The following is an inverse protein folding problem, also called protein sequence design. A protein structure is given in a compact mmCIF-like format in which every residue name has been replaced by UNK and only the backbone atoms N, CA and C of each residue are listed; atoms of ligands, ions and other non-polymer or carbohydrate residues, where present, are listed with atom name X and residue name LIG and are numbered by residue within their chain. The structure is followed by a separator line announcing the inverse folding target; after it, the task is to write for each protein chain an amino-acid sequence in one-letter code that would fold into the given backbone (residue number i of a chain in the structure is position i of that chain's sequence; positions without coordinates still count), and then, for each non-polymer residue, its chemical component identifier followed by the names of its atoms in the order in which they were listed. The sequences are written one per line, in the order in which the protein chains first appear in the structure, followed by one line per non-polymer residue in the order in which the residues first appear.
data_IF_611332425004
#
_entry.id   IF_611332425004
#
_cell.length_a   1.000
_cell.length_b   1.000
_cell.length_c   1.000
_cell.angle_alpha   90.00
_cell.angle_beta   90.00
_cell.angle_gamma   90.00
#
_symmetry.space_group_name_H-M   'P 1'
#
loop_
_entity.id
_entity.type
_entity.pdbx_description
1 polymer ?
#
# COMPACT_ATOMS: atom_id res chain seq x y z
N UNK A 1 32.43 -55.43 -62.15
CA UNK A 1 31.58 -55.68 -60.97
C UNK A 1 32.13 -54.81 -59.70
N UNK A 2 31.46 -53.61 -60.06
CA UNK A 2 30.43 -53.08 -59.16
C UNK A 2 30.98 -52.90 -57.63
N UNK A 3 30.46 -51.65 -57.18
CA UNK A 3 30.42 -50.97 -57.37
C UNK A 3 30.26 -49.90 -55.74
N UNK A 4 30.23 -48.33 -55.74
CA UNK A 4 29.66 -47.59 -55.21
C UNK A 4 30.40 -47.08 -53.36
N UNK A 5 30.99 -46.38 -52.70
CA UNK A 5 30.26 -45.28 -52.18
C UNK A 5 29.05 -45.23 -51.61
N UNK A 6 28.44 -44.13 -50.63
CA UNK A 6 29.13 -42.89 -50.23
C UNK A 6 28.49 -42.55 -49.21
N UNK A 7 28.98 -41.99 -48.07
CA UNK A 7 28.45 -40.86 -47.53
C UNK A 7 26.58 -41.24 -46.66
N UNK A 8 27.03 -40.50 -45.46
CA UNK A 8 26.13 -39.77 -45.02
C UNK A 8 24.88 -40.18 -43.93
N UNK A 9 25.50 -39.78 -42.85
CA UNK A 9 24.75 -38.96 -41.76
C UNK A 9 22.92 -39.03 -42.18
N UNK A 10 22.33 -40.27 -41.81
CA UNK A 10 20.93 -40.03 -41.19
C UNK A 10 20.35 -39.52 -40.25
N UNK A 11 20.18 -38.45 -39.84
CA UNK A 11 18.67 -37.93 -39.45
C UNK A 11 18.38 -38.88 -38.35
N UNK A 12 18.56 -38.36 -37.38
CA UNK A 12 17.51 -38.53 -35.86
C UNK A 12 16.73 -37.23 -35.97
N UNK A 13 15.74 -37.21 -36.87
CA UNK A 13 14.71 -36.54 -36.30
C UNK A 13 13.41 -37.29 -36.37
N UNK A 14 13.27 -37.74 -34.94
CA UNK A 14 12.38 -38.29 -34.02
C UNK A 14 11.49 -37.12 -34.11
N UNK A 15 10.50 -37.11 -35.51
CA UNK A 15 9.18 -36.46 -35.68
C UNK A 15 8.14 -37.83 -35.02
N UNK A 16 7.56 -37.19 -33.86
CA UNK A 16 6.34 -37.82 -33.25
C UNK A 16 5.19 -37.26 -33.27
N UNK A 17 4.89 -37.73 -34.85
CA UNK A 17 3.42 -37.02 -35.46
C UNK A 17 2.42 -38.58 -35.01
N UNK A 18 2.29 -38.19 -33.53
CA UNK A 18 0.66 -39.36 -33.48
C UNK A 18 -0.45 -38.68 -33.44
N UNK A 19 -1.24 -38.28 -34.56
CA UNK A 19 -2.24 -37.78 -34.56
C UNK A 19 -3.76 -38.26 -33.91
N UNK A 20 -4.23 -37.88 -32.72
CA UNK A 20 -5.36 -38.69 -31.97
C UNK A 20 -5.22 -37.74 -30.99
N UNK A 21 -5.54 -36.73 -30.90
CA UNK A 21 -6.02 -36.15 -29.60
C UNK A 21 -6.56 -34.41 -30.27
N UNK A 22 -7.56 -33.84 -30.77
CA UNK A 22 -7.98 -32.25 -31.18
C UNK A 22 -7.92 -31.50 -30.09
N UNK A 23 -6.36 -31.46 -29.29
CA UNK A 23 -6.20 -30.30 -28.30
C UNK A 23 -4.71 -29.50 -29.14
N UNK A 24 -5.29 -28.53 -29.87
CA UNK A 24 -4.82 -27.33 -30.45
C UNK A 24 -3.42 -27.71 -29.64
N UNK A 25 -2.23 -27.95 -30.14
CA UNK A 25 -0.73 -27.72 -29.52
C UNK A 25 -0.37 -26.30 -29.73
N UNK A 26 -0.18 -26.16 -28.12
CA UNK A 26 -0.33 -24.40 -28.32
C UNK A 26 1.49 -24.45 -29.29
N UNK A 27 1.57 -23.26 -30.11
CA UNK A 27 2.80 -23.33 -30.54
C UNK A 27 3.44 -22.18 -29.97
N UNK A 28 4.98 -21.63 -30.06
CA UNK A 28 6.03 -21.32 -29.24
C UNK A 28 5.10 -19.73 -29.39
N UNK A 29 5.09 -19.25 -30.75
CA UNK A 29 4.51 -18.14 -30.75
C UNK A 29 3.38 -17.86 -30.09
N UNK A 30 2.50 -18.48 -30.07
CA UNK A 30 1.19 -18.75 -28.63
C UNK A 30 1.64 -18.51 -27.23
N UNK A 31 2.45 -19.17 -27.19
CA UNK A 31 3.35 -19.19 -25.52
C UNK A 31 3.72 -17.84 -25.42
N UNK A 32 5.08 -17.43 -26.30
CA UNK A 32 5.53 -15.82 -26.22
C UNK A 32 4.03 -14.93 -25.73
N UNK A 33 3.22 -14.60 -26.96
CA UNK A 33 2.42 -14.07 -26.97
C UNK A 33 1.51 -14.08 -25.47
N UNK A 34 1.13 -15.33 -24.95
CA UNK A 34 0.33 -15.56 -23.60
C UNK A 34 1.64 -14.84 -22.09
N UNK A 35 2.62 -14.83 -22.76
CA UNK A 35 3.48 -14.40 -21.89
C UNK A 35 3.55 -12.95 -21.84
N UNK A 36 4.08 -12.44 -22.66
CA UNK A 36 3.94 -11.07 -22.92
C UNK A 36 2.40 -10.01 -22.47
N UNK A 37 1.21 -11.07 -23.02
CA UNK A 37 0.34 -10.24 -22.08
C UNK A 37 0.17 -10.04 -21.19
N UNK A 38 0.41 -11.07 -20.09
CA UNK A 38 0.23 -11.59 -18.77
C UNK A 38 1.70 -10.69 -18.03
N UNK A 39 2.55 -10.04 -18.60
CA UNK A 39 3.75 -9.19 -18.35
C UNK A 39 3.15 -7.73 -18.78
N UNK A 40 2.30 -7.76 -19.56
CA UNK A 40 1.89 -5.99 -19.97
C UNK A 40 1.87 -4.96 -18.89
N UNK A 41 1.29 -5.32 -17.38
CA UNK A 41 1.12 -4.49 -16.76
C UNK A 41 2.84 -4.11 -15.96
N UNK A 42 3.32 -4.53 -16.18
CA UNK A 42 4.86 -4.30 -15.75
C UNK A 42 5.73 -3.56 -16.94
N UNK A 43 5.47 -3.07 -17.91
CA UNK A 43 5.76 -2.37 -19.14
C UNK A 43 5.39 -0.96 -18.41
N UNK A 44 3.68 -0.61 -17.59
CA UNK A 44 3.75 0.51 -17.25
C UNK A 44 4.41 0.69 -15.69
N UNK A 45 5.34 0.02 -15.38
CA UNK A 45 6.19 0.05 -14.23
C UNK A 45 7.35 0.48 -14.90
N UNK A 46 7.80 0.53 -16.60
CA UNK A 46 8.79 1.19 -16.96
C UNK A 46 9.62 0.29 -16.82
N UNK A 47 9.43 -1.35 -16.83
CA UNK A 47 10.16 -2.65 -17.25
C UNK A 47 10.35 -3.24 -18.33
N UNK A 48 11.52 -3.53 -19.06
CA UNK A 48 11.53 -3.82 -20.53
C UNK A 48 11.03 -5.37 -20.54
N UNK A 49 9.94 -5.88 -20.90
CA UNK A 49 9.28 -6.94 -20.43
C UNK A 49 9.64 -7.39 -22.53
N UNK A 50 9.71 -6.35 -23.07
CA UNK A 50 9.89 -7.24 -24.77
C UNK A 50 11.26 -8.07 -24.76
N UNK A 51 12.43 -7.71 -23.64
CA UNK A 51 13.64 -8.79 -23.90
C UNK A 51 13.41 -10.14 -23.50
N UNK A 52 11.80 -10.49 -22.82
CA UNK A 52 12.01 -11.60 -22.62
C UNK A 52 11.61 -12.51 -23.40
N UNK A 53 12.11 -13.82 -22.89
CA UNK A 53 12.00 -14.86 -23.70
C UNK A 53 11.32 -15.92 -23.34
N UNK A 54 10.75 -16.95 -24.40
CA UNK A 54 10.44 -18.33 -23.82
C UNK A 54 11.77 -19.12 -23.16
N UNK A 55 12.62 -18.96 -24.19
CA UNK A 55 14.19 -19.88 -23.40
C UNK A 55 14.78 -19.42 -22.52
N UNK A 56 14.29 -17.86 -22.14
CA UNK A 56 14.87 -17.74 -20.85
C UNK A 56 13.75 -17.76 -19.77
N UNK A 57 12.29 -18.52 -19.53
CA UNK A 57 11.79 -18.75 -19.02
C UNK A 57 11.94 -20.29 -18.39
N UNK A 58 12.61 -21.34 -19.36
CA UNK A 58 12.56 -22.63 -19.32
C UNK A 58 14.02 -22.53 -18.77
N UNK A 59 14.75 -21.73 -18.79
CA UNK A 59 16.04 -21.82 -17.95
C UNK A 59 15.98 -21.28 -16.50
N UNK A 60 14.46 -20.74 -16.42
CA UNK A 60 14.50 -20.40 -14.73
C UNK A 60 13.64 -21.98 -14.17
N UNK A 61 14.14 -22.89 -15.01
CA UNK A 61 13.18 -23.85 -14.74
C UNK A 61 11.53 -24.05 -14.82
N UNK A 62 10.91 -23.12 -15.29
CA UNK A 62 10.04 -23.15 -15.50
C UNK A 62 9.22 -23.43 -16.77
N UNK A 63 7.91 -24.26 -16.62
CA UNK A 63 7.15 -23.93 -17.87
C UNK A 63 6.41 -22.43 -18.37
N UNK A 64 6.53 -22.20 -19.48
CA UNK A 64 5.67 -20.91 -19.43
C UNK A 64 4.31 -20.72 -19.30
N UNK A 65 3.23 -21.88 -18.72
CA UNK A 65 2.28 -21.67 -18.46
C UNK A 65 2.36 -21.80 -16.72
N UNK A 66 3.08 -22.44 -16.20
CA UNK A 66 3.73 -22.02 -14.66
C UNK A 66 3.80 -21.04 -14.63
N UNK A 67 5.14 -20.53 -15.29
CA UNK A 67 5.84 -19.08 -15.21
C UNK A 67 5.00 -18.05 -15.11
N UNK A 68 3.29 -17.52 -16.00
CA UNK A 68 2.41 -17.33 -16.13
C UNK A 68 1.24 -17.27 -15.25
N UNK A 69 0.99 -17.97 -14.67
CA UNK A 69 0.75 -18.46 -13.01
C UNK A 69 1.11 -17.69 -11.93
N UNK A 70 2.47 -17.86 -12.00
CA UNK A 70 3.34 -17.69 -11.51
C UNK A 70 3.69 -16.09 -10.69
N UNK A 71 3.81 -15.68 -11.94
CA UNK A 71 4.07 -14.10 -11.87
C UNK A 71 2.77 -13.11 -11.60
N UNK A 72 1.65 -14.09 -11.96
CA UNK A 72 -0.17 -13.27 -12.00
C UNK A 72 -0.14 -12.40 -10.25
N UNK A 73 0.60 -12.96 -9.14
CA UNK A 73 0.50 -12.23 -8.14
C UNK A 73 0.68 -10.53 -7.98
N UNK A 74 1.92 -10.42 -9.22
CA UNK A 74 2.75 -8.97 -9.16
C UNK A 74 2.02 -8.63 -9.99
N UNK A 75 1.20 -9.05 -11.31
CA UNK A 75 0.79 -8.66 -12.34
C UNK A 75 -0.74 -8.29 -12.33
N UNK A 76 -1.74 -9.11 -11.26
CA UNK A 76 -3.06 -8.87 -11.25
C UNK A 76 -3.02 -7.74 -9.84
N UNK A 77 -2.04 -6.98 -9.69
CA UNK A 77 -2.40 -5.60 -8.79
C UNK A 77 -2.31 -4.76 -9.44
N UNK A 78 -3.57 -4.31 -9.62
CA UNK A 78 -4.55 -3.32 -11.08
C UNK A 78 -3.56 -2.18 -10.80
N UNK A 79 -3.24 -1.39 -9.35
CA UNK A 79 -2.65 0.24 -9.64
C UNK A 79 -1.13 -0.07 -10.14
N UNK A 80 -0.64 0.86 -10.62
CA UNK A 80 0.88 0.96 -11.27
C UNK A 80 1.49 1.25 -9.64
N UNK A 81 0.92 2.27 -8.99
CA UNK A 81 1.58 2.88 -7.76
C UNK A 81 1.71 1.98 -6.79
N UNK A 82 0.70 1.19 -6.41
CA UNK A 82 1.03 -0.32 -6.05
C UNK A 82 2.13 -0.87 -6.19
N UNK A 83 2.05 -1.48 -7.64
CA UNK A 83 3.22 -2.57 -7.83
C UNK A 83 4.44 -1.44 -7.75
N UNK A 84 4.56 -0.40 -8.07
CA UNK A 84 5.98 0.32 -7.80
C UNK A 84 6.51 0.43 -6.34
N UNK A 85 5.33 0.52 -5.39
CA UNK A 85 5.57 0.23 -4.24
C UNK A 85 6.00 -1.40 -3.92
N UNK A 86 5.40 -2.51 -4.11
CA UNK A 86 5.79 -3.47 -4.30
C UNK A 86 7.26 -3.99 -5.00
N UNK A 87 7.82 -3.32 -6.11
CA UNK A 87 8.91 -3.87 -6.38
C UNK A 87 10.08 -2.66 -5.60
N UNK A 88 9.95 -1.54 -5.23
CA UNK A 88 10.23 -0.93 -4.23
C UNK A 88 10.80 -1.41 -2.69
N UNK A 89 9.67 -2.20 -1.95
CA UNK A 89 9.87 -3.28 -0.96
C UNK A 89 10.82 -3.96 -0.92
N UNK A 90 10.29 -5.26 -2.38
CA UNK A 90 11.57 -5.91 -2.85
C UNK A 90 12.78 -5.22 -3.25
N UNK A 91 13.09 -4.45 -3.51
CA UNK A 91 14.47 -3.67 -3.45
C UNK A 91 14.88 -3.81 -2.32
N UNK A 92 14.20 -2.93 -1.83
CA UNK A 92 14.76 -2.81 -0.03
C UNK A 92 15.26 -4.20 0.86
N UNK A 93 14.50 -5.35 0.19
CA UNK A 93 15.04 -6.64 0.84
C UNK A 93 16.01 -7.49 -0.43
N UNK A 94 16.48 -6.62 -1.11
CA UNK A 94 18.07 -7.11 -2.08
C UNK A 94 17.04 -8.49 -3.27
N UNK A 95 15.87 -8.31 -3.18
CA UNK A 95 15.45 -9.55 -4.43
C UNK A 95 15.40 -8.44 -6.11
N UNK A 96 15.80 -7.23 -5.93
CA UNK A 96 15.42 -6.77 -7.52
C UNK A 96 15.86 -6.11 -7.13
N UNK A 97 16.58 -4.94 -8.74
CA UNK A 97 18.15 -3.89 -8.45
C UNK A 97 16.13 -2.36 -8.48
N UNK A 98 17.03 -1.47 -8.30
CA UNK A 98 15.98 -0.48 -7.71
C UNK A 98 16.23 0.53 -9.26
N UNK A 99 16.96 0.19 -10.29
CA UNK A 99 16.70 0.44 -11.71
C UNK A 99 16.04 -0.31 -12.06
N UNK A 100 14.22 -0.16 -12.50
CA UNK A 100 13.45 -0.73 -13.40
C UNK A 100 14.11 -1.30 -14.55
N UNK A 101 14.91 -0.67 -15.55
CA UNK A 101 15.92 -1.27 -16.58
C UNK A 101 16.29 -2.47 -16.76
N UNK A 102 17.01 -2.62 -15.00
CA UNK A 102 17.67 -3.73 -14.65
C UNK A 102 16.95 -5.25 -14.18
N UNK A 103 15.35 -5.22 -14.19
CA UNK A 103 14.99 -6.12 -13.48
C UNK A 103 14.69 -7.04 -14.71
N UNK A 104 15.41 -8.36 -14.18
CA UNK A 104 15.31 -9.22 -15.39
C UNK A 104 14.08 -10.31 -15.13
N UNK A 105 14.07 -11.14 -15.83
CA UNK A 105 12.98 -12.36 -15.72
C UNK A 105 13.40 -13.13 -14.23
N UNK A 106 14.12 -13.43 -14.00
CA UNK A 106 15.15 -13.52 -12.65
C UNK A 106 14.21 -13.09 -11.46
N UNK A 107 14.43 -11.91 -11.84
CA UNK A 107 13.55 -10.83 -10.59
C UNK A 107 12.38 -10.98 -10.62
N UNK A 108 11.62 -10.78 -11.55
CA UNK A 108 10.45 -10.82 -11.46
C UNK A 108 9.56 -12.02 -10.52
N UNK A 109 10.31 -13.24 -11.05
CA UNK A 109 10.20 -14.43 -10.30
C UNK A 109 10.30 -14.50 -8.61
N UNK A 110 11.63 -14.21 -8.80
CA UNK A 110 12.09 -14.08 -7.20
C UNK A 110 11.09 -13.16 -6.46
N UNK A 111 10.72 -12.28 -6.94
CA UNK A 111 9.43 -11.00 -6.32
C UNK A 111 8.19 -11.85 -5.95
N UNK A 112 7.97 -12.52 -7.41
CA UNK A 112 6.57 -13.60 -7.12
C UNK A 112 6.41 -14.82 -6.44
N UNK A 113 7.99 -15.08 -6.28
CA UNK A 113 7.81 -16.23 -4.91
C UNK A 113 7.92 -15.28 -3.68
N UNK A 114 8.62 -14.52 -3.62
CA UNK A 114 8.26 -13.63 -1.81
C UNK A 114 6.93 -13.33 -1.57
N UNK A 115 6.03 -12.44 -2.65
CA UNK A 115 4.54 -12.52 -2.17
C UNK A 115 4.10 -13.36 -1.79
N UNK A 116 4.49 -14.78 -2.03
CA UNK A 116 3.47 -15.86 -2.07
C UNK A 116 4.28 -16.45 -0.68
N UNK A 117 4.90 -15.98 0.19
CA UNK A 117 5.98 -16.53 1.61
C UNK A 117 4.72 -15.76 2.45
N UNK A 118 4.66 -16.32 3.94
CA UNK A 118 3.98 -15.54 4.87
C UNK A 118 4.77 -14.03 5.11
N UNK A 119 5.85 -13.76 5.40
CA UNK A 119 6.39 -12.56 5.32
C UNK A 119 6.15 -11.47 4.05
N UNK A 120 6.02 -12.08 2.84
CA UNK A 120 5.79 -11.35 1.54
C UNK A 120 4.25 -10.87 1.47
N UNK A 121 3.22 -11.86 2.14
CA UNK A 121 2.08 -11.47 1.93
C UNK A 121 1.71 -9.99 2.88
N UNK A 122 2.34 -9.98 3.75
CA UNK A 122 2.08 -9.64 5.00
C UNK A 122 2.83 -8.15 4.30
N UNK A 123 4.04 -8.08 4.15
CA UNK A 123 4.36 -6.69 3.13
C UNK A 123 3.62 -6.40 2.16
N UNK A 124 3.31 -7.35 1.36
CA UNK A 124 2.13 -6.41 0.07
C UNK A 124 1.00 -5.93 0.69
N UNK A 125 0.56 -6.74 2.01
CA UNK A 125 -0.78 -5.78 2.32
C UNK A 125 -0.64 -4.77 2.86
N UNK A 126 0.64 -4.48 3.45
CA UNK A 126 0.94 -3.17 4.27
C UNK A 126 1.52 -2.15 3.08
N UNK A 127 2.08 -2.37 2.56
CA UNK A 127 2.41 -1.45 0.56
C UNK A 127 0.79 -1.09 0.39
N UNK A 128 -0.29 -1.97 0.29
CA UNK A 128 -1.55 -1.78 -0.20
C UNK A 128 -2.27 -1.05 0.43
N UNK A 129 -2.35 -0.83 1.71
CA UNK A 129 -3.06 0.20 2.97
C UNK A 129 -2.19 1.30 3.18
N UNK A 130 -0.92 1.33 2.87
CA UNK A 130 0.10 2.43 2.50
C UNK A 130 -0.80 3.40 1.46
N UNK A 131 -0.08 2.65 0.65
CA UNK A 131 -0.98 3.22 -0.68
C UNK A 131 -2.43 3.54 -1.13
N UNK A 132 -3.25 2.76 -0.26
CA UNK A 132 -4.71 3.28 -0.03
C UNK A 132 -4.80 4.37 0.85
N UNK A 133 -4.41 4.42 1.50
CA UNK A 133 -4.38 5.82 2.80
C UNK A 133 -3.53 6.87 1.51
N UNK A 134 -2.60 6.76 0.94
CA UNK A 134 -1.86 8.18 0.01
C UNK A 134 -2.79 8.46 -0.75
N UNK A 135 -3.52 7.43 -1.84
CA UNK A 135 -4.47 7.82 -2.40
C UNK A 135 -5.71 8.52 -1.83
N UNK A 136 -6.57 7.99 -1.24
CA UNK A 136 -7.60 8.96 -0.33
C UNK A 136 -6.90 10.30 0.45
N UNK A 137 -5.78 10.24 0.89
CA UNK A 137 -5.07 12.04 1.37
C UNK A 137 -4.76 12.94 -0.08
N UNK A 138 -4.26 12.27 -1.02
CA UNK A 138 -4.20 13.05 -2.69
C UNK A 138 -6.03 13.45 -3.20
N UNK A 139 -6.81 12.76 -3.06
CA UNK A 139 -7.84 13.14 -3.21
C UNK A 139 -8.66 14.51 -2.64
N UNK A 140 -7.73 14.51 -1.03
CA UNK A 140 -8.46 15.69 -0.52
C UNK A 140 -7.07 16.75 -0.31
N UNK A 141 -6.40 16.69 -1.41
CA UNK A 141 -5.33 17.74 -1.46
C UNK A 141 -3.87 17.51 -0.37
N UNK A 142 -4.01 16.18 0.39
CA UNK A 142 -3.22 16.14 1.35
C UNK A 142 -1.98 15.37 1.21
N UNK A 143 -1.20 15.41 1.96
CA UNK A 143 0.18 14.49 1.56
C UNK A 143 -0.73 13.14 2.84
N UNK A 144 0.35 12.01 2.82
CA UNK A 144 0.80 11.04 3.44
C UNK A 144 0.74 11.33 5.19
N UNK A 145 1.81 12.11 5.16
CA UNK A 145 1.93 12.90 6.71
C UNK A 145 0.68 13.31 7.48
N UNK A 146 0.02 13.64 7.12
CA UNK A 146 -1.48 14.85 6.98
C UNK A 146 -2.03 13.76 7.37
N UNK A 147 -2.30 12.29 6.15
CA UNK A 147 -3.79 11.76 6.44
C UNK A 147 -3.42 10.78 7.72
N UNK A 148 -1.67 10.14 7.98
CA UNK A 148 -1.84 10.23 9.16
C UNK A 148 -1.36 10.09 10.30
N UNK A 149 -1.74 12.02 10.71
CA UNK A 149 -1.88 12.74 11.74
C UNK A 149 -3.15 12.78 11.70
N UNK A 150 -4.14 12.77 11.01
CA UNK A 150 -5.61 12.75 11.64
C UNK A 150 -6.10 11.75 12.20
N UNK A 151 -5.72 10.48 11.38
CA UNK A 151 -5.50 9.11 11.73
C UNK A 151 -5.08 8.87 13.62
N UNK A 152 -4.42 9.04 13.14
CA UNK A 152 -3.42 8.82 14.60
C UNK A 152 -4.66 10.08 16.10
N UNK A 153 -4.61 11.38 15.45
CA UNK A 153 -5.02 12.14 16.13
C UNK A 153 -6.86 11.40 16.75
N UNK A 154 -7.63 11.19 15.44
CA UNK A 154 -8.57 11.08 15.34
C UNK A 154 -9.13 9.21 16.94
N UNK A 155 -7.71 8.57 16.70
CA UNK A 155 -7.78 7.01 17.10
C UNK A 155 -7.66 7.41 18.85
N UNK A 156 -6.80 8.69 19.34
CA UNK A 156 -6.56 9.10 20.30
C UNK A 156 -7.46 9.70 21.19
N UNK A 157 -8.35 10.56 20.13
CA UNK A 157 -9.87 10.91 20.93
C UNK A 157 -10.77 10.00 21.08
N UNK A 158 -10.88 9.13 20.11
CA UNK A 158 -12.04 7.89 20.62
C UNK A 158 -11.68 7.25 21.82
N UNK A 159 -10.52 6.90 21.92
CA UNK A 159 -9.97 6.53 23.71
C UNK A 159 -10.39 7.39 24.18
N UNK A 160 -9.99 8.70 24.45
CA UNK A 160 -10.07 9.76 25.19
C UNK A 160 -11.47 9.85 25.50
N UNK A 161 -12.56 10.02 24.79
CA UNK A 161 -13.45 10.31 24.60
C UNK A 161 -14.31 9.07 25.46
N UNK A 162 -14.46 7.77 25.28
CA UNK A 162 -14.35 6.50 26.16
C UNK A 162 -13.78 6.43 27.40
N UNK A 163 -12.75 6.92 27.66
CA UNK A 163 -12.67 6.69 29.15
C UNK A 163 -12.79 8.05 30.05
N UNK A 164 -13.06 9.08 29.41
CA UNK A 164 -13.42 10.26 30.10
C UNK A 164 -15.58 9.83 30.52
N UNK A 165 -15.82 8.91 29.45
CA UNK A 165 -17.37 8.64 29.52
C UNK A 165 -17.69 7.95 30.87
N UNK A 166 -16.38 6.90 30.82
CA UNK A 166 -15.99 5.74 32.02
C UNK A 166 -16.56 6.17 33.12
N UNK A 167 -15.56 7.34 33.34
CA UNK A 167 -15.54 8.28 34.72
C UNK A 167 -16.59 8.80 35.07
N UNK A 168 -17.45 9.52 34.01
CA UNK A 168 -18.15 10.17 34.42
C UNK A 168 -19.72 9.45 34.68
N UNK A 169 -19.37 8.51 33.89
CA UNK A 169 -20.61 7.23 34.07
C UNK A 169 -20.52 6.40 35.75
N UNK A 170 -19.02 6.75 36.17
CA UNK A 170 -18.94 6.11 37.55
C UNK A 170 -19.16 7.11 38.61
N UNK A 171 -18.91 8.41 38.06
CA UNK A 171 -19.29 9.50 39.19
C UNK A 171 -20.56 9.65 39.15
N UNK A 172 -21.47 9.30 38.35
CA UNK A 172 -23.33 9.41 38.51
C UNK A 172 -23.16 8.32 39.37
N UNK A 173 -22.55 7.10 39.78
CA UNK A 173 -22.86 5.69 40.73
C UNK A 173 -22.51 6.46 41.68
N UNK A 174 -21.47 6.76 41.81
CA UNK A 174 -20.53 6.84 43.39
C UNK A 174 -19.81 8.49 43.90
N UNK A 175 -20.72 9.53 43.81
CA UNK A 175 -20.85 10.96 43.81
C UNK A 175 -19.70 11.47 45.18
N UNK A 176 -19.08 10.44 45.73
CA UNK A 176 -18.49 10.70 47.15
C UNK A 176 -16.66 10.64 47.14
N UNK A 177 -16.20 10.13 45.62
CA UNK A 177 -14.69 9.55 45.84
C UNK A 177 -13.89 10.90 45.84
N UNK A 178 -13.33 11.71 46.56
CA UNK A 178 -12.24 12.87 46.71
C UNK A 178 -11.17 12.40 45.56
N UNK A 179 -10.90 11.29 45.14
CA UNK A 179 -9.91 11.00 43.85
C UNK A 179 -9.97 11.77 43.23
N UNK A 180 -11.13 11.68 42.37
CA UNK A 180 -11.54 11.61 41.18
C UNK A 180 -11.12 13.13 40.17
N UNK A 181 -10.53 14.23 40.55
CA UNK A 181 -9.84 14.99 40.16
C UNK A 181 -8.49 14.48 39.49
N UNK A 182 -7.50 13.93 40.38
CA UNK A 182 -6.47 13.39 39.95
C UNK A 182 -6.47 12.52 38.64
N UNK A 183 -7.77 11.50 39.05
CA UNK A 183 -8.03 10.23 38.15
C UNK A 183 -8.24 11.05 36.50
N UNK A 184 -9.37 12.19 36.59
CA UNK A 184 -9.58 13.21 35.70
C UNK A 184 -7.93 13.71 34.95
N UNK A 185 -7.25 14.56 35.61
CA UNK A 185 -6.00 14.80 35.26
C UNK A 185 -4.99 13.76 34.95
N UNK A 186 -4.48 12.42 35.45
CA UNK A 186 -4.43 11.55 34.51
C UNK A 186 -4.63 11.09 33.22
N UNK A 187 -5.64 11.23 33.38
CA UNK A 187 -6.55 10.57 32.25
C UNK A 187 -6.30 12.00 30.94
N UNK A 188 -6.44 12.73 31.48
CA UNK A 188 -6.09 14.24 30.34
C UNK A 188 -4.26 14.19 29.91
N UNK A 189 -3.75 14.07 30.73
CA UNK A 189 -2.52 14.04 30.57
C UNK A 189 -2.17 12.56 29.73
N UNK A 190 -2.58 11.48 30.37
CA UNK A 190 -1.95 10.20 29.32
C UNK A 190 -2.63 10.28 27.84
N UNK A 191 -3.74 10.97 27.36
CA UNK A 191 -4.27 11.24 26.37
C UNK A 191 -3.62 12.79 25.31
N UNK A 192 -2.76 13.15 26.21
CA UNK A 192 -2.13 14.57 25.42
C UNK A 192 -1.59 13.99 24.20
N UNK A 193 -2.28 14.54 22.67
CA UNK A 193 -2.30 16.07 22.75
C UNK A 193 -4.02 15.95 22.38
N UNK A 194 -4.90 14.78 22.02
CA UNK A 194 -6.29 14.38 22.29
C UNK A 194 -7.30 15.17 23.30
N UNK A 195 -6.78 15.53 24.66
CA UNK A 195 -7.54 15.94 26.12
C UNK A 195 -7.47 17.16 25.51
N UNK A 196 -6.14 18.02 24.97
CA UNK A 196 -6.12 19.62 24.93
C UNK A 196 -6.52 20.18 23.44
N UNK A 197 -7.23 19.48 22.66
CA UNK A 197 -8.04 19.85 21.42
C UNK A 197 -9.05 19.80 21.64
N UNK A 198 -9.63 21.35 21.29
CA UNK A 198 -11.42 21.62 21.14
C UNK A 198 -12.31 20.93 20.63
N UNK A 199 -13.28 19.87 21.35
CA UNK A 199 -14.08 19.11 20.98
C UNK A 199 -15.22 19.80 19.64
N UNK A 200 -14.97 21.22 19.77
CA UNK A 200 -16.19 21.59 18.86
C UNK A 200 -15.07 21.97 17.36
N UNK A 201 -13.97 21.48 17.25
CA UNK A 201 -13.19 21.48 16.05
C UNK A 201 -13.10 20.07 15.60
N UNK A 202 -13.75 19.14 15.82
CA UNK A 202 -12.94 17.60 15.66
C UNK A 202 -13.59 17.70 14.36
N UNK A 203 -14.84 17.98 13.98
CA UNK A 203 -15.32 17.80 12.79
C UNK A 203 -14.58 18.67 11.38
N UNK A 204 -13.41 19.77 11.79
CA UNK A 204 -12.53 20.10 10.95
C UNK A 204 -11.39 19.67 10.83
N UNK A 205 -11.19 19.14 9.99
CA UNK A 205 -9.77 18.09 9.21
C UNK A 205 -8.81 19.23 9.13
N UNK A 206 -9.00 20.54 8.60
CA UNK A 206 -8.32 21.49 8.44
C UNK A 206 -7.85 22.16 10.32
N UNK A 207 -8.29 21.82 10.97
CA UNK A 207 -8.10 22.45 12.46
C UNK A 207 -7.71 21.49 13.05
N UNK A 208 -7.64 20.18 12.97
CA UNK A 208 -6.89 19.30 13.09
C UNK A 208 -5.40 18.90 12.95
N UNK A 209 -5.03 19.20 11.38
CA UNK A 209 -4.22 19.84 10.66
C UNK A 209 -3.23 20.66 11.47
N UNK A 210 -3.83 21.66 11.58
CA UNK A 210 -3.19 23.00 12.33
C UNK A 210 -2.51 22.90 13.55
N UNK A 211 -3.15 21.71 14.37
CA UNK A 211 -3.23 21.44 15.90
C UNK A 211 -1.80 20.42 15.63
N UNK A 212 -2.15 19.12 15.11
CA UNK A 212 -1.24 18.06 14.37
C UNK A 212 0.68 18.87 14.42
N UNK A 213 0.21 20.28 13.56
CA UNK A 213 1.61 20.87 13.15
C UNK A 213 2.43 21.61 14.14
N UNK A 214 1.68 21.90 15.13
CA UNK A 214 2.08 22.35 16.78
C UNK A 214 3.29 21.15 17.29
N UNK A 215 4.46 22.41 17.39
CA UNK A 215 5.49 21.64 18.39
C UNK A 215 5.01 20.69 19.31
N UNK A 216 5.42 19.10 19.47
CA UNK A 216 5.73 18.47 20.34
C UNK A 216 4.26 16.86 20.15
N UNK A 217 3.01 17.95 19.48
CA UNK A 217 1.69 16.98 18.85
C UNK A 217 2.26 15.80 18.37
N UNK A 218 3.38 16.35 16.91
CA UNK A 218 3.51 15.31 16.32
C UNK A 218 4.49 13.94 17.13
N UNK A 219 5.49 14.49 17.62
CA UNK A 219 6.44 13.13 18.74
C UNK A 219 5.54 12.60 19.42
N UNK A 220 4.20 13.02 19.84
CA UNK A 220 3.41 12.74 21.38
C UNK A 220 2.22 11.47 20.93
N UNK A 221 1.98 11.97 19.40
CA UNK A 221 1.13 11.22 18.34
C UNK A 221 1.82 9.45 17.83
N UNK A 222 3.02 9.81 17.78
CA UNK A 222 4.11 9.55 16.87
C UNK A 222 4.85 7.84 18.84
N UNK A 223 4.58 8.32 20.51
CA UNK A 223 4.94 7.72 21.09
C UNK A 223 3.49 7.10 21.32
N UNK A 224 2.23 7.66 21.14
CA UNK A 224 0.80 7.17 21.28
C UNK A 224 0.72 5.80 20.28
N UNK A 225 0.59 6.17 19.02
CA UNK A 225 0.91 5.08 17.79
C UNK A 225 1.61 3.32 18.21
N UNK A 226 3.05 4.12 18.91
CA UNK A 226 3.79 2.87 19.13
C UNK A 226 3.44 2.06 20.71
N UNK A 227 2.83 2.79 21.26
CA UNK A 227 2.24 2.21 22.93
C UNK A 227 1.27 1.24 22.86
N UNK A 228 0.34 1.76 21.32
CA UNK A 228 -1.07 0.70 20.97
C UNK A 228 -0.18 -0.51 20.37
N UNK A 229 1.22 -0.37 19.34
CA UNK A 229 1.27 -1.36 18.70
C UNK A 229 2.48 -2.28 20.07
N UNK A 230 2.56 -1.89 21.18
CA UNK A 230 4.02 -2.40 21.97
C UNK A 230 3.04 -2.99 23.13
N UNK A 231 2.00 -3.22 22.99
CA UNK A 231 0.84 -3.53 24.01
C UNK A 231 0.92 -3.42 25.32
N UNK A 232 1.89 -1.91 25.68
CA UNK A 232 1.78 -0.83 26.50
C UNK A 232 0.88 -0.66 27.32
N UNK A 233 -0.41 -0.07 26.41
CA UNK A 233 -1.67 0.24 26.45
C UNK A 233 -2.69 -0.84 25.92
N UNK A 234 -3.67 -1.15 26.87
CA UNK A 234 -4.54 -2.02 26.65
C UNK A 234 -5.22 -1.65 25.52
N UNK A 235 -5.18 -2.40 24.46
CA UNK A 235 -6.42 -1.73 23.62
C UNK A 235 -7.70 -1.93 23.74
N UNK A 236 -8.57 -0.89 24.75
CA UNK A 236 -9.91 -1.05 25.09
C UNK A 236 -10.91 -1.42 23.82
N UNK A 237 -9.65 -0.71 22.41
CA UNK A 237 -10.92 -1.86 21.55
C UNK A 237 -10.22 -2.39 20.65
N UNK A 238 -11.30 -3.38 20.27
CA UNK A 238 -10.59 -4.15 18.83
C UNK A 238 -10.93 -3.30 17.66
N UNK A 239 -10.45 -2.20 17.53
CA UNK A 239 -10.92 -1.05 15.91
C UNK A 239 -9.51 -1.20 15.65
N UNK A 240 -8.65 -1.06 16.24
CA UNK A 240 -7.18 -0.73 15.63
C UNK A 240 -6.67 -1.55 15.41
N UNK A 241 -6.73 -2.30 13.95
CA UNK A 241 -5.89 -3.35 12.82
C UNK A 241 -4.72 -2.99 13.26
N UNK A 242 -3.60 -3.65 14.11
CA UNK A 242 -2.21 -3.86 13.77
C UNK A 242 -1.38 -3.11 12.40
N UNK A 243 -2.17 -3.43 11.54
CA UNK A 243 -1.52 -3.43 10.12
C UNK A 243 -1.91 -1.91 10.05
N UNK A 244 -2.83 -1.53 10.42
CA UNK A 244 -3.31 -0.03 10.02
C UNK A 244 -3.00 1.04 10.99
N UNK A 245 -2.20 0.43 12.02
CA UNK A 245 -1.42 1.06 12.55
C UNK A 245 -0.10 0.87 12.82
N UNK A 246 0.82 0.38 12.07
CA UNK A 246 2.22 0.04 11.40
C UNK A 246 2.38 1.02 10.46
N UNK A 247 0.68 1.42 9.38
CA UNK A 247 1.02 2.23 8.07
C UNK A 247 1.08 3.50 8.58
N UNK A 248 -0.35 4.20 9.76
CA UNK A 248 -0.31 5.43 10.20
C UNK A 248 1.34 5.81 10.92
N UNK A 249 1.91 4.75 11.70
CA UNK A 249 3.05 5.32 11.95
C UNK A 249 4.24 5.60 10.88
N UNK A 250 4.41 4.37 10.40
CA UNK A 250 5.35 4.72 9.01
C UNK A 250 4.67 5.95 8.54
N UNK A 251 4.18 6.84 7.92
CA UNK A 251 3.18 7.92 7.19
C UNK A 251 3.58 9.01 7.98
N UNK A 252 3.89 8.82 9.41
CA UNK A 252 3.94 10.05 10.68
C UNK A 252 5.58 10.09 10.14
N UNK A 253 6.20 8.90 10.23
CA UNK A 253 7.79 8.96 10.46
C UNK A 253 8.49 9.14 9.49
N UNK A 254 8.14 8.54 8.51
CA UNK A 254 8.61 8.96 7.06
C UNK A 254 9.29 10.56 6.61
N UNK A 255 8.34 11.46 7.03
CA UNK A 255 8.60 12.76 6.84
C UNK A 255 9.81 13.22 7.51
N UNK A 256 10.75 12.32 8.27
CA UNK A 256 11.83 12.63 9.33
C UNK A 256 12.80 12.74 7.92
N UNK A 257 12.74 11.53 6.94
CA UNK A 257 14.31 11.13 6.35
C UNK A 257 13.27 12.06 4.67
N UNK A 258 13.03 13.19 4.74
CA UNK A 258 12.71 14.01 2.98
C UNK A 258 13.11 14.69 3.34
N UNK A 259 13.22 15.36 4.43
CA UNK A 259 14.18 16.88 4.59
C UNK A 259 15.68 16.92 4.55
N UNK A 260 16.38 15.78 3.65
CA UNK A 260 17.68 15.89 3.26
C UNK A 260 18.04 16.37 1.93
N UNK A 261 16.88 16.29 0.90
CA UNK A 261 16.86 16.51 -0.36
C UNK A 261 15.94 17.61 -0.66
N UNK A 262 16.63 19.15 -0.79
CA UNK A 262 15.96 20.51 -0.95
C UNK A 262 15.03 20.51 -2.39
N UNK A 263 13.60 20.20 -2.04
CA UNK A 263 12.89 20.81 -2.92
C UNK A 263 11.04 21.78 -2.17
N UNK A 264 11.91 22.78 -1.61
CA UNK A 264 10.93 23.78 -1.43
C UNK A 264 10.10 24.60 -2.82
N UNK A 265 8.57 23.44 -2.75
CA UNK A 265 7.55 23.75 -3.16
C UNK A 265 7.12 25.20 -2.91
N UNK A 266 7.85 26.52 -2.80
CA UNK A 266 7.36 27.91 -2.73
C UNK A 266 6.06 27.74 -2.95
N UNK A 267 5.21 28.71 -2.23
CA UNK A 267 3.65 29.21 -2.22
C UNK A 267 3.19 29.64 -3.46
N UNK A 268 2.03 28.96 -4.00
CA UNK A 268 1.42 29.58 -5.12
C UNK A 268 0.35 30.12 -4.52
N UNK A 269 0.19 31.36 -4.06
CA UNK A 269 -1.50 32.35 -3.83
C UNK A 269 -2.59 32.11 -4.55
N UNK A 270 -3.10 31.94 -3.09
CA UNK A 270 -5.00 32.40 -3.86
C UNK A 270 -4.83 32.97 -4.74
N UNK A 271 -5.93 32.49 -5.31
CA UNK A 271 -7.10 33.07 -6.34
C UNK A 271 -8.37 32.75 -5.82
N UNK A 272 -9.09 34.27 -5.08
CA UNK A 272 -10.67 34.02 -4.61
C UNK A 272 -11.25 34.03 -5.86
N UNK A 273 -12.08 33.32 -6.22
CA UNK A 273 -13.29 33.63 -6.90
C UNK A 273 -14.19 33.24 -6.22
N UNK A 274 -14.92 34.33 -5.49
CA UNK A 274 -16.65 34.26 -5.13
C UNK A 274 -17.70 33.85 -6.20
N UNK A 275 -18.33 32.95 -6.02
CA UNK A 275 -19.57 32.88 -6.74
C UNK A 275 -20.78 32.23 -6.00
N UNK A 276 -21.43 32.76 -5.33
CA UNK A 276 -22.70 32.52 -4.62
C UNK A 276 -24.22 31.85 -5.20
N UNK A 277 -24.77 30.94 -5.32
CA UNK A 277 -25.73 30.10 -6.35
C UNK A 277 -26.33 28.88 -5.39
N UNK A 278 -27.48 29.68 -3.67
CA UNK A 278 -28.00 29.00 -3.54
C UNK A 278 -29.41 28.77 -4.67
N UNK A 279 -30.17 27.85 -4.49
CA UNK A 279 -32.00 27.79 -4.78
C UNK A 279 -31.68 26.59 -5.45
N UNK A 280 -32.93 25.36 -5.03
CA UNK A 280 -33.32 24.50 -5.82
C UNK A 280 -34.59 24.79 -6.48
N UNK A 281 -35.67 23.73 -6.29
CA UNK A 281 -36.82 23.34 -6.86
C UNK A 281 -36.96 22.94 -8.15
N UNK A 282 -37.06 21.67 -8.40
CA UNK A 282 -38.18 21.05 -8.82
C UNK A 282 -39.11 21.29 -10.08
N UNK A 283 -39.68 20.21 -10.86
CA UNK A 283 -40.39 19.88 -11.70
C UNK A 283 -40.52 20.69 -12.56
N UNK A 284 -41.17 20.41 -14.24
CA UNK A 284 -42.10 20.17 -14.98
C UNK A 284 -42.58 20.49 -16.31
N UNK A 285 -42.31 19.88 -17.58
CA UNK A 285 -43.04 19.72 -18.29
C UNK A 285 -42.69 20.54 -20.05
N UNK A 286 -42.42 19.74 -20.98
CA UNK A 286 -43.20 20.16 -22.83
C UNK A 286 -41.93 20.99 -23.32
N UNK A 287 -41.92 20.74 -24.47
CA UNK A 287 -42.45 19.96 -25.55
C UNK A 287 -41.12 18.97 -25.67
#
# INVERSE_FOLDING_TARGET
MDSCSSHDAQQIVKQVTLGGVLGLVETEADTLKKLHECLKPLRENQIQVDSFTVSGVVNLFYLPNQFVKHVRVLTTIPFKDVRDSVLAKANSLGLCPQNHEMITLRHVAEVSRWMKTESGIKDVVEVQRREKLKRRATKRGRTLVEASMIRAMNAQFAEYSEKMKEVMSRRSLEPFRVTEEDETLAIKDKYWPASRFHLSNIGNEQSVLDFCRKEGVKSKLIEYVKGLLGGETEILHPRHDVGVLRVVLAGIVDSENINLDGQSCANKKRKTETALGHVGEDEVSQI
#
